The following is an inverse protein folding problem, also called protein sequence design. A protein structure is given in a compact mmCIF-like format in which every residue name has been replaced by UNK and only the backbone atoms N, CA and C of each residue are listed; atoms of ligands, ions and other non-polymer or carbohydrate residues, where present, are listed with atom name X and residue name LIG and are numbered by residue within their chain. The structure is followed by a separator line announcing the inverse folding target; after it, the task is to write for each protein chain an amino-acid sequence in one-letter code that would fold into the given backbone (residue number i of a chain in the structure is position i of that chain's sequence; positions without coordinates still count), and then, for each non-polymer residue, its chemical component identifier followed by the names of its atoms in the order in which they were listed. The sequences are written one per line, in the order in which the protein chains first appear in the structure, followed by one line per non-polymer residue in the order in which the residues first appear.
data_IF_819054736474
#
_entry.id   IF_819054736474
#
_cell.length_a   1.000
_cell.length_b   1.000
_cell.length_c   1.000
_cell.angle_alpha   90.00
_cell.angle_beta   90.00
_cell.angle_gamma   90.00
#
_symmetry.space_group_name_H-M   'P 1'
#
loop_
_entity.id
_entity.type
_entity.pdbx_description
1 polymer ?
#
# COMPACT_ATOMS: atom_id res chain seq x y z
N UNK A 1 -38.07 -21.00 6.67
CA UNK A 1 -36.52 -21.16 5.52
C UNK A 1 -36.52 -19.79 5.16
N UNK A 2 -35.42 -19.40 4.76
CA UNK A 2 -35.14 -18.22 4.48
C UNK A 2 -34.14 -17.56 5.11
N UNK A 3 -32.64 -17.46 6.13
CA UNK A 3 -32.18 -16.73 6.43
C UNK A 3 -30.77 -17.29 6.55
N UNK A 4 -29.67 -17.12 5.11
CA UNK A 4 -28.47 -17.31 4.66
C UNK A 4 -27.77 -16.00 5.18
N UNK A 5 -26.88 -16.07 6.03
CA UNK A 5 -25.73 -15.31 6.47
C UNK A 5 -24.78 -15.29 5.41
N UNK A 6 -24.51 -14.55 4.17
CA UNK A 6 -23.92 -14.52 3.29
C UNK A 6 -22.14 -13.94 3.34
N UNK A 7 -20.95 -14.93 3.11
CA UNK A 7 -20.02 -14.41 4.02
C UNK A 7 -19.41 -13.27 3.02
N UNK A 8 -20.37 -12.03 2.29
CA UNK A 8 -19.74 -11.53 1.57
C UNK A 8 -19.77 -10.05 2.27
N UNK A 9 -20.28 -10.02 3.96
CA UNK A 9 -20.80 -9.04 4.58
C UNK A 9 -19.27 -8.77 5.20
N UNK A 10 -18.63 -10.12 6.01
CA UNK A 10 -17.46 -9.82 6.38
C UNK A 10 -16.47 -9.50 6.17
N UNK A 11 -16.18 -10.14 4.78
CA UNK A 11 -15.22 -9.40 3.76
C UNK A 11 -15.07 -7.49 3.43
N UNK A 12 -16.31 -6.91 3.23
CA UNK A 12 -16.24 -5.68 2.94
C UNK A 12 -16.09 -4.99 4.33
N UNK A 13 -16.69 -5.63 5.58
CA UNK A 13 -16.28 -4.88 6.88
C UNK A 13 -14.71 -4.89 7.25
N UNK A 14 -13.95 -6.42 6.72
CA UNK A 14 -12.90 -5.80 7.32
C UNK A 14 -11.68 -5.65 6.25
N UNK A 15 -12.08 -5.15 4.88
CA UNK A 15 -11.79 -4.60 3.86
C UNK A 15 -12.00 -3.33 4.17
N UNK A 16 -13.02 -2.70 4.35
CA UNK A 16 -13.02 -1.21 4.76
C UNK A 16 -12.73 -0.77 5.99
N UNK A 17 -12.55 -1.77 7.18
CA UNK A 17 -11.63 -1.30 8.38
C UNK A 17 -10.59 -1.32 7.94
N UNK A 18 -9.74 -2.17 7.40
CA UNK A 18 -8.50 -1.96 7.08
C UNK A 18 -7.54 -0.74 5.99
N UNK A 19 -9.08 -0.56 4.93
CA UNK A 19 -8.74 0.67 4.56
C UNK A 19 -8.99 2.22 4.85
N UNK A 20 -9.70 2.08 5.77
CA UNK A 20 -9.55 3.19 6.82
C UNK A 20 -8.71 3.78 7.63
N UNK A 21 -7.82 2.48 8.22
CA UNK A 21 -6.66 2.56 9.27
C UNK A 21 -5.91 3.06 8.10
N UNK A 22 -5.48 2.49 7.26
CA UNK A 22 -4.33 2.85 6.14
C UNK A 22 -4.67 4.48 5.65
N UNK A 23 -5.90 4.92 5.35
CA UNK A 23 -5.83 6.16 5.34
C UNK A 23 -5.64 7.26 6.74
N UNK A 24 -6.02 6.43 7.84
CA UNK A 24 -5.86 7.40 8.87
C UNK A 24 -4.49 7.47 8.88
N UNK A 25 -3.21 6.63 8.64
CA UNK A 25 -2.32 6.31 8.94
C UNK A 25 -1.52 6.96 8.34
N UNK A 26 -1.37 7.62 6.95
CA UNK A 26 -1.39 8.81 5.62
C UNK A 26 -1.62 10.14 6.72
N UNK A 27 -3.31 10.24 6.90
CA UNK A 27 -3.31 11.47 7.25
C UNK A 27 -3.12 12.22 8.60
N UNK A 28 -3.04 10.94 10.03
CA UNK A 28 -2.00 11.60 11.01
C UNK A 28 -0.52 12.08 10.64
N UNK A 29 0.11 11.44 9.93
CA UNK A 29 1.22 11.41 9.61
C UNK A 29 1.58 13.15 9.50
N UNK A 30 0.22 13.31 8.34
CA UNK A 30 0.17 15.08 7.40
C UNK A 30 0.14 16.04 9.13
N UNK A 31 -0.83 15.43 9.50
CA UNK A 31 -1.85 15.99 10.79
C UNK A 31 -0.30 16.48 12.10
N UNK A 32 0.53 15.55 12.04
CA UNK A 32 2.03 15.50 12.87
C UNK A 32 2.57 16.12 12.14
N UNK A 33 3.07 16.11 10.76
CA UNK A 33 4.06 17.15 10.10
C UNK A 33 3.47 18.53 10.07
N UNK A 34 2.50 18.99 9.47
CA UNK A 34 1.61 20.26 10.43
C UNK A 34 1.92 20.63 11.57
N UNK A 35 1.39 19.90 12.61
CA UNK A 35 1.90 20.62 13.51
C UNK A 35 3.03 20.66 14.42
N UNK A 36 4.03 20.08 13.96
CA UNK A 36 5.12 20.48 14.50
C UNK A 36 5.78 21.57 13.32
N UNK A 37 5.59 21.24 12.17
CA UNK A 37 5.89 22.58 11.34
C UNK A 37 5.73 23.89 11.71
N UNK A 38 4.06 24.07 12.35
CA UNK A 38 3.91 25.03 13.13
C UNK A 38 4.04 25.68 14.44
N UNK A 39 4.81 24.37 15.12
CA UNK A 39 5.35 24.55 16.47
C UNK A 39 6.53 25.54 16.17
N UNK A 40 7.36 24.82 15.34
CA UNK A 40 8.67 25.23 14.95
C UNK A 40 8.82 26.63 14.11
N UNK A 41 7.89 26.82 13.85
CA UNK A 41 7.39 28.74 12.96
C UNK A 41 7.20 29.45 13.79
N UNK A 42 6.53 28.92 14.81
CA UNK A 42 6.30 29.68 16.52
C UNK A 42 7.83 29.87 17.33
N UNK A 43 8.44 28.83 17.24
CA UNK A 43 9.59 28.63 18.11
C UNK A 43 10.67 29.59 17.76
N UNK A 44 11.08 29.67 16.11
CA UNK A 44 11.92 30.64 15.08
C UNK A 44 11.34 32.06 14.74
N UNK A 45 10.23 32.05 15.10
CA UNK A 45 9.54 33.38 14.84
C UNK A 45 9.21 33.95 13.59
N UNK A 46 10.52 33.13 12.45
CA UNK A 46 9.95 33.50 11.17
C UNK A 46 8.80 33.19 10.48
N UNK A 47 7.79 34.53 10.18
CA UNK A 47 6.65 34.34 9.39
C UNK A 47 6.46 32.96 8.28
N UNK A 48 5.47 32.74 7.96
CA UNK A 48 4.88 31.82 7.59
C UNK A 48 5.81 30.83 6.49
N UNK A 49 7.44 30.81 6.73
CA UNK A 49 8.04 30.18 5.51
C UNK A 49 8.89 28.46 5.97
N UNK A 50 8.40 28.62 7.18
CA UNK A 50 8.78 27.04 7.44
C UNK A 50 7.79 26.19 7.18
N UNK A 51 6.04 26.65 7.26
CA UNK A 51 5.02 26.09 7.16
C UNK A 51 5.31 25.88 6.16
N UNK A 52 5.63 26.62 5.03
CA UNK A 52 5.28 26.87 3.57
C UNK A 52 6.49 25.33 2.77
N UNK A 53 7.45 25.19 3.65
CA UNK A 53 8.90 23.90 3.08
C UNK A 53 8.12 22.96 3.83
N UNK A 54 7.69 22.54 5.01
CA UNK A 54 7.56 21.80 5.59
C UNK A 54 5.99 21.28 4.93
N UNK A 55 4.97 21.96 4.62
CA UNK A 55 3.71 21.55 3.63
C UNK A 55 4.59 21.01 2.19
N UNK A 56 5.39 21.49 1.76
CA UNK A 56 5.71 21.38 0.36
C UNK A 56 6.54 19.76 0.18
N UNK A 57 7.30 19.78 1.65
CA UNK A 57 8.19 18.15 1.80
C UNK A 57 6.69 17.45 2.18
N UNK A 58 5.77 17.61 3.30
CA UNK A 58 4.74 16.60 3.22
C UNK A 58 4.10 16.26 2.19
N UNK A 59 3.31 17.31 1.36
CA UNK A 59 3.12 17.04 -0.25
C UNK A 59 3.84 16.37 -1.04
N UNK A 60 5.21 16.36 -0.99
CA UNK A 60 6.10 15.60 -1.48
C UNK A 60 6.08 14.22 -1.65
N UNK A 61 6.31 13.98 0.28
CA UNK A 61 6.37 12.80 1.11
C UNK A 61 4.78 11.92 1.03
N UNK A 62 3.61 12.70 0.76
CA UNK A 62 2.70 11.92 0.43
C UNK A 62 2.78 11.31 -1.20
N UNK A 63 3.30 12.37 -2.19
CA UNK A 63 2.79 11.50 -3.48
C UNK A 63 4.45 10.97 -3.78
N UNK A 64 5.30 10.52 -3.43
CA UNK A 64 6.56 9.49 -2.86
C UNK A 64 5.84 8.20 -2.55
N UNK A 65 4.78 8.51 -1.42
CA UNK A 65 4.32 6.77 -0.92
C UNK A 65 3.76 6.32 -2.07
N UNK A 66 2.43 6.84 -2.65
CA UNK A 66 2.20 6.55 -3.40
C UNK A 66 2.67 6.00 -4.83
N UNK A 67 3.87 6.82 -4.96
CA UNK A 67 4.42 6.75 -6.61
C UNK A 67 5.05 5.46 -6.12
N UNK A 68 5.51 4.75 -5.06
CA UNK A 68 6.63 3.64 -4.52
C UNK A 68 5.52 2.32 -4.82
N UNK A 69 4.40 2.80 -4.18
CA UNK A 69 3.26 1.92 -4.15
C UNK A 69 2.88 1.48 -5.66
N UNK A 70 2.52 2.50 -6.22
CA UNK A 70 1.93 2.14 -7.76
C UNK A 70 3.43 1.47 -8.49
N UNK A 71 4.65 1.64 -8.12
CA UNK A 71 5.78 0.92 -8.61
C UNK A 71 5.71 -0.32 -8.22
N UNK A 72 5.41 -0.57 -6.96
CA UNK A 72 5.61 -2.29 -6.21
C UNK A 72 4.11 -2.95 -6.87
N UNK A 73 3.36 -2.95 -7.12
CA UNK A 73 1.79 -2.96 -7.55
C UNK A 73 2.40 -3.55 -8.84
N UNK A 74 3.07 -2.69 -9.56
CA UNK A 74 3.78 -3.44 -11.15
C UNK A 74 4.93 -4.31 -11.04
N UNK A 75 5.69 -4.54 -10.40
CA UNK A 75 6.22 -5.44 -9.95
C UNK A 75 6.21 -6.79 -9.51
N UNK A 76 4.98 -6.65 -8.87
CA UNK A 76 4.30 -7.93 -7.97
C UNK A 76 3.55 -8.57 -9.40
N UNK A 77 2.64 -8.19 -10.07
CA UNK A 77 1.99 -8.31 -11.46
C UNK A 77 2.91 -9.23 -12.34
N UNK A 78 4.57 -8.65 -12.62
CA UNK A 78 5.04 -9.31 -13.36
C UNK A 78 5.63 -10.12 -12.91
N UNK A 79 6.15 -10.52 -11.04
CA UNK A 79 6.52 -11.56 -10.55
C UNK A 79 5.52 -12.78 -10.19
N UNK A 80 4.57 -12.26 -10.05
CA UNK A 80 3.33 -13.72 -10.09
C UNK A 80 3.65 -14.26 -11.17
N UNK A 81 3.91 -13.71 -12.78
CA UNK A 81 3.67 -14.18 -13.75
C UNK A 81 4.49 -15.48 -13.97
N UNK A 82 5.91 -14.80 -13.50
CA UNK A 82 6.94 -15.68 -13.49
C UNK A 82 7.13 -16.82 -12.87
N UNK A 83 6.10 -16.56 -11.09
CA UNK A 83 5.95 -18.03 -10.25
C UNK A 83 5.51 -19.35 -11.02
N UNK A 84 4.20 -18.79 -12.12
CA UNK A 84 3.32 -19.91 -12.69
C UNK A 84 4.25 -20.34 -14.00
N UNK A 85 5.09 -19.86 -14.52
CA UNK A 85 5.94 -20.46 -15.53
C UNK A 85 6.61 -21.42 -15.29
N UNK A 86 6.96 -21.12 -13.68
CA UNK A 86 7.83 -22.26 -13.34
C UNK A 86 7.50 -23.74 -12.59
N UNK A 87 5.76 -23.82 -12.39
CA UNK A 87 5.22 -24.75 -11.81
C UNK A 87 4.96 -25.50 -13.07
N UNK A 88 4.35 -25.29 -14.50
CA UNK A 88 4.24 -25.77 -15.29
C UNK A 88 5.17 -26.76 -16.06
N UNK A 89 6.92 -26.63 -15.65
CA UNK A 89 7.48 -26.67 -16.62
C UNK A 89 8.35 -28.17 -15.91
N UNK A 90 8.10 -28.46 -14.76
CA UNK A 90 8.64 -29.71 -13.69
C UNK A 90 8.12 -30.67 -13.49
N UNK A 91 7.17 -31.25 -14.36
CA UNK A 91 5.82 -32.33 -14.11
C UNK A 91 5.98 -33.47 -15.21
N UNK A 92 6.74 -32.83 -16.19
CA UNK A 92 6.58 -33.78 -17.58
C UNK A 92 8.06 -34.53 -18.04
N UNK A 93 9.09 -34.43 -16.94
CA UNK A 93 10.15 -35.48 -17.96
C UNK A 93 10.06 -36.36 -16.69
N UNK A 94 9.36 -37.64 -16.76
CA UNK A 94 9.17 -38.53 -16.02
C UNK A 94 8.75 -40.25 -16.10
N UNK A 95 7.95 -40.15 -17.59
CA UNK A 95 7.46 -41.36 -18.08
C UNK A 95 8.10 -41.53 -19.42
N UNK A 96 8.79 -41.80 -20.08
CA UNK A 96 9.23 -42.60 -21.05
C UNK A 96 10.46 -43.24 -21.01
N UNK A 97 11.02 -44.03 -20.21
CA UNK A 97 11.43 -44.98 -19.70
C UNK A 97 11.12 -46.14 -19.20
N UNK A 98 9.91 -47.06 -20.25
CA UNK A 98 9.84 -48.19 -20.24
C UNK A 98 8.80 -48.38 -21.32
N UNK A 99 8.21 -49.23 -22.33
CA UNK A 99 8.32 -50.80 -22.34
C UNK A 99 8.64 -50.86 -23.74
N UNK A 100 9.77 -51.89 -24.53
CA UNK A 100 9.20 -53.20 -24.62
C UNK A 100 9.17 -53.80 -25.63
#
# INVERSE_FOLDING_TARGET
MVFSKDGRWTNVVQVGGTASTMGLHIVSATVVGLAFGYFLDDYFGTKPWLIMIFFLLGVMAGFKMVIEDFRKLQRREEARKQGSLKQDGDGSAGDDQSEG
#
